data_IF_774885525787
#
_entry.id   IF_774885525787
#
_cell.length_a   1.000
_cell.length_b   1.000
_cell.length_c   1.000
_cell.angle_alpha   90.00
_cell.angle_beta   90.00
_cell.angle_gamma   90.00
#
_symmetry.space_group_name_H-M   'P 1'
#
loop_
_entity.id
_entity.type
_entity.pdbx_description
1 polymer ?
#
# COMPACT_ATOMS: atom_id res chain seq x y z
N UNK A 1 12.51 -3.98 -1.33
CA UNK A 1 12.15 -4.91 -0.16
C UNK A 1 10.95 -5.88 0.14
N UNK A 2 11.06 -6.48 1.06
CA UNK A 2 10.00 -7.42 1.24
C UNK A 2 9.29 -6.70 3.03
N UNK A 3 8.67 -5.74 2.88
CA UNK A 3 7.37 -5.48 3.68
C UNK A 3 5.87 -5.51 4.09
N UNK A 4 5.66 -5.56 5.31
CA UNK A 4 4.37 -5.70 5.80
C UNK A 4 3.98 -4.42 5.53
N UNK A 5 2.51 -5.00 5.30
CA UNK A 5 1.57 -3.70 5.55
C UNK A 5 0.76 -3.43 6.60
N UNK A 6 0.99 -2.46 7.07
CA UNK A 6 0.62 -1.90 8.75
C UNK A 6 -0.88 -1.80 8.55
N UNK A 7 -1.58 -0.65 7.63
CA UNK A 7 -3.05 -0.28 7.69
C UNK A 7 -2.97 -0.20 6.04
N UNK A 8 -4.09 -0.37 5.56
CA UNK A 8 -4.92 -0.63 4.18
C UNK A 8 -6.19 0.48 4.22
N UNK A 9 -6.47 1.72 3.15
CA UNK A 9 -7.56 2.42 3.25
C UNK A 9 -8.01 2.40 1.89
N UNK A 10 -9.30 2.80 1.20
CA UNK A 10 -9.63 2.66 0.31
C UNK A 10 -9.55 4.26 -0.05
N UNK A 11 -8.88 4.14 -1.31
CA UNK A 11 -8.98 6.00 -1.76
C UNK A 11 -10.30 5.81 -2.50
N UNK A 12 -11.17 6.99 -1.79
CA UNK A 12 -12.70 7.87 -2.42
C UNK A 12 -12.26 8.06 -3.95
N UNK A 13 -12.86 7.29 -4.92
CA UNK A 13 -12.80 7.60 -6.17
C UNK A 13 -11.99 7.16 -7.22
N UNK A 14 -11.20 5.77 -6.53
CA UNK A 14 -10.38 4.77 -6.94
C UNK A 14 -10.75 3.60 -6.79
N UNK A 15 -10.78 2.59 -8.21
CA UNK A 15 -11.34 1.41 -7.56
C UNK A 15 -10.23 0.70 -7.60
N UNK A 16 -8.79 0.66 -8.85
CA UNK A 16 -8.24 -0.14 -8.70
C UNK A 16 -6.79 0.05 -7.66
N UNK A 17 -7.25 1.11 -6.78
CA UNK A 17 -5.74 1.40 -6.33
C UNK A 17 -6.00 1.84 -4.56
N UNK A 18 -5.29 0.82 -3.46
CA UNK A 18 -5.58 1.61 -2.14
C UNK A 18 -4.34 2.28 -1.88
N UNK A 19 -4.80 3.33 -0.58
CA UNK A 19 -3.38 3.92 0.41
C UNK A 19 -3.29 2.96 1.04
N UNK A 20 -1.59 2.19 1.27
CA UNK A 20 -1.21 1.68 2.55
C UNK A 20 -0.24 2.35 3.18
N UNK A 21 -0.14 2.02 4.80
CA UNK A 21 0.87 2.25 5.45
C UNK A 21 1.85 1.14 5.30
N UNK A 22 3.84 0.96 5.23
CA UNK A 22 4.49 0.29 5.34
C UNK A 22 5.41 0.48 6.65
N UNK A 23 6.21 -0.09 7.37
CA UNK A 23 7.21 -0.25 8.24
C UNK A 23 8.28 -0.43 7.53
N UNK A 24 8.92 0.49 7.70
CA UNK A 24 10.36 0.34 6.95
C UNK A 24 11.32 0.77 7.84
N UNK A 25 11.03 0.04 9.21
CA UNK A 25 11.78 -0.04 10.06
C UNK A 25 11.90 1.49 11.02
N UNK A 26 12.72 2.43 10.53
CA UNK A 26 13.54 3.48 11.07
C UNK A 26 11.91 4.69 10.94
N UNK A 27 10.79 4.51 9.63
CA UNK A 27 10.07 5.20 9.36
C UNK A 27 8.80 4.47 8.81
N UNK A 28 7.93 4.97 9.25
CA UNK A 28 6.59 4.70 8.14
C UNK A 28 6.56 4.95 6.92
N UNK A 29 5.86 4.70 6.01
CA UNK A 29 5.52 5.36 5.04
C UNK A 29 4.61 5.30 3.89
N UNK A 30 3.89 5.98 4.02
CA UNK A 30 2.39 5.93 3.20
C UNK A 30 2.66 5.35 1.41
N UNK A 31 2.46 4.39 1.32
CA UNK A 31 2.42 3.97 -0.31
C UNK A 31 0.78 4.02 -0.99
N UNK A 32 0.92 3.80 -2.65
CA UNK A 32 -0.06 3.40 -3.56
C UNK A 32 -0.10 2.17 -3.81
N UNK A 33 -1.07 0.97 -3.40
CA UNK A 33 -0.82 0.07 -3.93
C UNK A 33 -1.92 -0.45 -4.86
N UNK A 34 -1.75 -1.11 -6.15
CA UNK A 34 -2.41 -1.64 -7.00
C UNK A 34 -2.98 -2.89 -7.02
N UNK A 35 -3.91 -2.70 -7.65
CA UNK A 35 -4.79 -4.08 -7.47
C UNK A 35 -5.94 -4.55 -6.33
N UNK A 36 -6.25 -3.04 -5.91
CA UNK A 36 -7.40 -2.94 -4.56
C UNK A 36 -8.83 -3.37 -5.65
N UNK A 37 -8.71 -4.02 -7.00
CA UNK A 37 -9.99 -4.41 -7.61
C UNK A 37 -10.02 -6.25 -7.16
N UNK A 38 -8.95 -7.02 -7.05
CA UNK A 38 -8.77 -8.10 -6.86
C UNK A 38 -8.90 -8.58 -5.64
N UNK A 39 -8.47 -7.54 -4.21
CA UNK A 39 -8.40 -7.48 -2.71
C UNK A 39 -8.85 -6.73 -2.19
N UNK A 40 -9.92 -7.23 -1.19
CA UNK A 40 -9.72 -6.08 0.17
C UNK A 40 -9.19 -5.70 1.07
N UNK A 41 -9.40 -4.75 1.07
CA UNK A 41 -8.35 -3.94 1.65
C UNK A 41 -8.09 -4.62 3.52
N UNK A 42 -9.08 -5.34 3.99
CA UNK A 42 -8.64 -6.07 4.97
C UNK A 42 -8.04 -7.67 4.38
N UNK A 43 -7.86 -7.52 3.92
CA UNK A 43 -7.00 -9.21 2.66
C UNK A 43 -5.48 -8.42 2.92
N UNK A 44 -5.44 -7.33 2.18
CA UNK A 44 -3.93 -6.73 2.41
C UNK A 44 -3.42 -6.71 3.39
N UNK A 45 -4.00 -6.62 4.85
CA UNK A 45 -3.29 -6.47 6.02
C UNK A 45 -2.13 -7.37 6.18
N UNK A 46 -1.12 -7.21 6.76
CA UNK A 46 -0.43 -8.25 7.07
C UNK A 46 0.43 -9.27 5.61
N UNK A 47 -0.26 -9.04 4.94
CA UNK A 47 0.81 -9.60 3.34
C UNK A 47 1.89 -9.14 3.22
N UNK A 48 2.62 -9.53 2.63
CA UNK A 48 4.07 -9.18 2.25
C UNK A 48 3.90 -8.53 0.85
N UNK A 49 4.14 -7.42 0.57
CA UNK A 49 4.03 -6.76 -1.02
C UNK A 49 5.49 -6.08 -1.42
N UNK A 50 5.34 -6.22 -2.49
CA UNK A 50 6.36 -5.49 -3.41
C UNK A 50 6.10 -4.22 -3.40
N UNK A 51 6.67 -3.26 -2.89
CA UNK A 51 6.59 -1.87 -2.86
C UNK A 51 7.95 -1.05 -4.23
N UNK A 52 7.31 -0.58 -4.40
CA UNK A 52 8.36 0.24 -5.69
C UNK A 52 8.12 1.17 -5.03
N UNK A 53 9.00 1.62 -4.07
CA UNK A 53 9.42 2.87 -3.21
C UNK A 53 9.98 4.30 -4.40
N UNK A 54 10.75 4.04 -5.24
CA UNK A 54 11.69 4.63 -5.71
C UNK A 54 11.04 5.73 -6.73
N UNK A 55 9.54 5.58 -6.95
CA UNK A 55 8.62 6.65 -7.89
C UNK A 55 8.34 7.93 -7.33
N UNK A 56 8.90 8.85 -8.17
CA UNK A 56 8.74 10.17 -8.38
C UNK A 56 7.02 10.30 -7.57
N UNK A 57 7.30 11.17 -6.58
CA UNK A 57 5.61 11.54 -6.23
C UNK A 57 5.12 12.38 -7.15
N UNK A 58 3.95 11.83 -7.61
CA UNK A 58 3.16 12.33 -8.40
C UNK A 58 1.83 13.06 -8.07
N UNK A 59 1.65 14.38 -8.20
CA UNK A 59 0.36 15.15 -7.34
C UNK A 59 -0.92 14.67 -8.03
#
# INVERSE_FOLDING_TARGET
MLQKILTVEKIPGKSRIVKGEIDLGEEKRNVIIGGAEFYEAGELIGKTVIAVINLMPKK
#
